data_IF_764248053836
#
_entry.id   IF_764248053836
#
_cell.length_a   1.000
_cell.length_b   1.000
_cell.length_c   1.000
_cell.angle_alpha   90.00
_cell.angle_beta   90.00
_cell.angle_gamma   90.00
#
_symmetry.space_group_name_H-M   'P 1'
#
loop_
_entity.id
_entity.type
_entity.pdbx_description
1 polymer ?
#
# COMPACT_ATOMS: atom_id res chain seq x y z
N UNK A 1 -4.65 -16.22 16.36
CA UNK A 1 -4.50 -16.62 14.47
C UNK A 1 -5.75 -16.35 13.82
N UNK A 2 -5.35 -15.04 12.81
CA UNK A 2 -6.67 -15.51 11.81
C UNK A 2 -6.68 -15.81 10.72
N UNK A 3 -7.82 -16.42 9.79
CA UNK A 3 -7.73 -17.58 9.01
C UNK A 3 -7.89 -16.77 7.71
N UNK A 4 -7.60 -16.64 6.68
CA UNK A 4 -7.48 -15.70 5.13
C UNK A 4 -8.21 -17.16 4.16
N UNK A 5 -9.53 -16.65 3.87
CA UNK A 5 -10.03 -17.28 2.99
C UNK A 5 -9.27 -16.82 1.50
N UNK A 6 -9.01 -17.94 0.74
CA UNK A 6 -8.10 -17.46 -0.79
C UNK A 6 -9.23 -18.74 -1.69
N UNK A 7 -8.88 -18.27 -2.95
CA UNK A 7 -9.80 -19.09 -4.06
C UNK A 7 -8.99 -20.94 -3.78
N UNK A 8 -7.77 -20.82 -3.39
CA UNK A 8 -7.23 -22.28 -2.94
C UNK A 8 -8.20 -22.92 -1.52
N UNK A 9 -8.56 -22.14 -0.82
CA UNK A 9 -9.22 -22.48 0.38
C UNK A 9 -8.53 -21.67 1.66
N UNK A 10 -9.39 -21.68 3.08
CA UNK A 10 -8.69 -21.30 4.34
C UNK A 10 -7.24 -21.42 4.28
N UNK A 11 -6.29 -20.58 5.08
CA UNK A 11 -5.47 -20.61 5.32
C UNK A 11 -4.50 -19.94 6.73
N UNK A 12 -4.10 -20.59 7.24
CA UNK A 12 -3.70 -20.12 8.47
C UNK A 12 -2.02 -19.08 8.27
N UNK A 13 -2.71 -18.08 7.59
CA UNK A 13 -1.79 -17.61 6.84
C UNK A 13 -0.85 -16.03 8.03
N UNK A 14 -1.88 -15.68 8.87
CA UNK A 14 -2.16 -14.52 9.62
C UNK A 14 -1.33 -14.91 11.09
N UNK A 15 -0.12 -14.33 11.19
CA UNK A 15 0.87 -14.50 12.60
C UNK A 15 0.82 -12.95 13.36
N UNK A 16 0.02 -11.70 12.83
CA UNK A 16 -0.11 -10.84 14.11
C UNK A 16 -1.18 -10.32 13.34
N UNK A 17 -1.50 -9.04 13.69
CA UNK A 17 -2.73 -7.90 13.65
C UNK A 17 -2.30 -6.69 14.13
N UNK A 18 -2.46 -5.77 13.98
CA UNK A 18 -2.37 -4.39 14.44
C UNK A 18 -2.52 -3.01 13.43
N UNK A 19 -1.78 -2.21 13.60
CA UNK A 19 -2.01 -0.68 13.02
C UNK A 19 -0.90 -0.91 12.39
N UNK A 20 -0.53 -0.37 11.01
CA UNK A 20 0.39 -0.38 10.80
C UNK A 20 0.50 1.25 9.96
N UNK A 21 1.33 1.95 9.84
CA UNK A 21 2.04 3.28 8.97
C UNK A 21 3.27 3.25 8.44
N UNK A 22 3.27 3.80 7.30
CA UNK A 22 4.45 3.63 6.33
C UNK A 22 4.02 4.82 5.68
N UNK A 23 5.34 5.55 4.89
CA UNK A 23 5.31 6.80 3.97
C UNK A 23 6.15 5.84 2.74
N UNK A 24 5.44 6.43 1.46
CA UNK A 24 5.47 6.23 0.55
C UNK A 24 6.74 6.88 -0.18
N UNK A 25 7.33 6.67 -1.26
CA UNK A 25 8.42 7.38 -2.09
C UNK A 25 8.63 8.51 -2.24
N UNK A 26 7.39 9.28 -2.56
CA UNK A 26 6.97 10.78 -2.47
C UNK A 26 6.49 11.41 -1.58
N UNK A 27 6.21 10.66 -0.29
CA UNK A 27 6.00 11.15 1.06
C UNK A 27 4.77 10.68 1.58
N UNK A 28 4.05 10.27 0.85
CA UNK A 28 2.46 9.83 1.12
C UNK A 28 2.46 9.17 2.01
N UNK A 29 1.54 9.42 3.21
CA UNK A 29 1.65 8.76 4.29
C UNK A 29 0.49 8.11 4.22
N UNK A 30 0.25 6.87 4.70
CA UNK A 30 -0.58 5.71 4.65
C UNK A 30 -0.51 4.96 5.93
N UNK A 31 -1.89 5.10 6.81
CA UNK A 31 -2.32 4.49 8.10
C UNK A 31 -3.11 3.45 7.64
N UNK A 32 -3.10 2.20 7.93
CA UNK A 32 -4.45 0.74 8.07
C UNK A 32 -4.43 0.88 9.69
N UNK A 33 -6.00 0.68 10.11
CA UNK A 33 -5.93 0.36 11.17
C UNK A 33 -5.82 -1.28 11.77
N UNK A 34 -6.59 -1.91 10.68
CA UNK A 34 -7.00 -3.38 11.01
C UNK A 34 -5.34 -4.41 10.10
N UNK A 35 -4.59 -3.79 10.23
CA UNK A 35 -3.53 -4.40 8.93
C UNK A 35 -2.83 -6.15 9.64
N UNK A 36 -2.74 -6.86 8.78
CA UNK A 36 -2.24 -8.36 9.14
C UNK A 36 -1.30 -8.66 8.73
N UNK A 37 -0.50 -9.07 9.53
CA UNK A 37 0.69 -9.50 9.24
C UNK A 37 0.94 -11.14 8.93
N UNK A 38 1.66 -11.70 8.13
CA UNK A 38 2.22 -12.84 7.11
C UNK A 38 3.40 -12.63 6.70
N UNK A 39 4.83 -13.73 7.78
CA UNK A 39 6.04 -13.64 7.11
C UNK A 39 5.64 -14.35 5.84
N UNK A 40 5.26 -15.20 5.66
CA UNK A 40 4.72 -16.59 4.31
C UNK A 40 4.49 -15.38 2.82
N UNK A 41 3.83 -14.50 3.22
CA UNK A 41 3.16 -13.48 1.60
C UNK A 41 4.64 -12.46 1.46
N UNK A 42 5.20 -13.23 0.50
CA UNK A 42 6.28 -12.08 -0.48
C UNK A 42 5.80 -10.82 -0.92
N UNK A 43 4.42 -10.68 -1.01
CA UNK A 43 3.71 -9.73 -1.30
C UNK A 43 2.82 -9.38 -0.40
N UNK A 44 2.44 -7.66 -0.21
CA UNK A 44 1.69 -7.34 0.18
C UNK A 44 0.47 -6.69 -0.55
N UNK A 45 -0.87 -7.43 0.30
CA UNK A 45 -1.84 -6.48 -0.09
C UNK A 45 -2.38 -5.41 0.19
N UNK A 46 -3.17 -4.38 -0.59
CA UNK A 46 -3.30 -3.44 0.28
C UNK A 46 -4.89 -3.49 -0.37
N UNK A 47 -5.93 -2.66 0.73
CA UNK A 47 -7.42 -2.97 0.36
C UNK A 47 -7.77 -1.79 -0.29
N UNK A 48 -8.44 -1.13 -1.06
CA UNK A 48 -8.42 -0.22 -1.69
C UNK A 48 -9.70 0.42 -0.61
N UNK A 49 -10.30 0.02 0.09
CA UNK A 49 -10.91 0.50 1.43
C UNK A 49 -9.62 1.58 1.99
N UNK A 50 -8.51 1.22 2.24
CA UNK A 50 -7.39 1.25 3.26
C UNK A 50 -7.16 2.91 2.29
N UNK A 51 -6.80 3.08 1.62
CA UNK A 51 -6.81 3.90 0.61
C UNK A 51 -7.36 5.23 0.64
N UNK A 52 -8.87 4.55 0.31
CA UNK A 52 -9.92 5.84 0.81
C UNK A 52 -9.80 6.45 2.09
N UNK A 53 -10.03 5.13 2.76
CA UNK A 53 -9.52 6.14 4.60
C UNK A 53 -8.57 7.05 4.52
N UNK A 54 -7.45 6.51 3.79
CA UNK A 54 -6.74 7.79 4.18
C UNK A 54 -6.73 8.98 2.85
N UNK A 55 -8.17 9.16 2.09
CA UNK A 55 -8.72 10.40 1.53
C UNK A 55 -7.86 10.08 0.12
N UNK A 56 -7.30 9.65 -0.04
CA UNK A 56 -6.72 9.09 -1.39
C UNK A 56 -7.75 8.19 -2.65
N UNK A 57 -7.33 8.38 -4.04
CA UNK A 57 -8.29 8.10 -5.01
C UNK A 57 -6.64 6.85 -5.60
N UNK A 58 -7.20 6.11 -6.28
CA UNK A 58 -6.63 5.26 -7.08
C UNK A 58 -6.89 5.32 -8.94
N UNK A 59 -6.43 5.64 -9.76
CA UNK A 59 -6.66 5.44 -11.33
C UNK A 59 -4.88 4.67 -12.25
N UNK A 60 -5.56 3.81 -12.72
CA UNK A 60 -4.87 3.59 -13.75
C UNK A 60 -4.72 4.02 -14.99
N UNK A 61 -3.27 4.40 -15.35
CA UNK A 61 -2.81 5.41 -16.87
C UNK A 61 -1.95 4.11 -17.61
N UNK A 62 -1.54 4.48 -18.91
CA UNK A 62 -0.64 4.46 -19.89
C UNK A 62 0.34 5.44 -20.22
N UNK A 63 1.74 5.18 -19.91
CA UNK A 63 2.48 6.81 -20.11
C UNK A 63 3.85 5.86 -20.86
N UNK A 64 3.77 6.67 -22.16
CA UNK A 64 4.91 6.20 -23.12
C UNK A 64 4.79 4.35 -22.81
N UNK A 65 3.72 3.73 -23.12
CA UNK A 65 3.70 2.13 -23.45
C UNK A 65 3.86 1.58 -22.21
N UNK A 66 4.16 2.33 -20.94
CA UNK A 66 4.20 1.59 -19.57
C UNK A 66 2.90 1.79 -18.84
N UNK A 67 2.80 1.09 -18.05
CA UNK A 67 1.26 1.18 -17.03
C UNK A 67 1.66 1.32 -15.88
N UNK A 68 0.78 2.57 -15.19
CA UNK A 68 1.05 3.08 -13.85
C UNK A 68 -0.43 2.98 -13.06
N UNK A 69 0.12 2.78 -11.76
CA UNK A 69 -0.99 3.21 -10.75
C UNK A 69 -0.62 4.47 -10.35
N UNK A 70 -1.73 5.25 -10.00
CA UNK A 70 -1.50 6.88 -9.50
C UNK A 70 -1.99 6.17 -8.21
N UNK A 71 -1.73 7.19 -7.39
CA UNK A 71 -2.52 7.62 -5.88
C UNK A 71 -2.61 8.79 -6.26
N UNK A 72 -3.79 9.07 -5.91
CA UNK A 72 -4.25 10.88 -6.41
C UNK A 72 -4.45 11.48 -5.18
N UNK A 73 -4.38 12.66 -4.92
CA UNK A 73 -5.30 13.17 -3.62
C UNK A 73 -6.30 14.97 -3.89
N UNK A 74 -6.57 15.37 -3.40
CA UNK A 74 -7.40 16.39 -3.91
C UNK A 74 -6.25 17.78 -2.81
N UNK A 75 -6.06 18.82 -3.52
CA UNK A 75 -5.93 19.78 -2.84
C UNK A 75 -6.08 21.31 -3.73
N UNK A 76 -6.78 21.84 -2.55
CA UNK A 76 -7.35 23.21 -3.19
C UNK A 76 -8.56 22.74 -4.16
N UNK A 77 -9.26 21.48 -4.36
CA UNK A 77 -10.27 21.37 -5.34
C UNK A 77 -9.85 20.54 -6.37
N UNK A 78 -8.34 20.56 -6.65
CA UNK A 78 -7.80 19.90 -7.44
C UNK A 78 -6.94 18.45 -7.60
N UNK A 79 -7.72 17.90 -7.94
CA UNK A 79 -6.59 16.68 -8.43
C UNK A 79 -5.49 16.40 -8.46
N UNK A 80 -4.31 15.89 -7.44
CA UNK A 80 -2.48 15.95 -7.81
C UNK A 80 -2.07 14.35 -7.78
N UNK A 81 -1.66 14.20 -8.19
CA UNK A 81 -0.94 12.95 -8.41
C UNK A 81 0.05 12.59 -7.30
N UNK A 82 -0.19 11.79 -6.24
CA UNK A 82 0.74 12.10 -4.95
C UNK A 82 2.30 10.55 -4.88
N UNK A 83 1.75 9.55 -5.32
CA UNK A 83 2.35 8.47 -6.20
C UNK A 83 2.54 7.85 -7.37
N UNK A 84 3.48 7.78 -8.05
CA UNK A 84 3.36 6.97 -9.30
C UNK A 84 3.93 5.83 -9.03
N UNK A 85 2.98 4.57 -9.68
CA UNK A 85 3.48 3.13 -8.86
C UNK A 85 3.49 2.19 -10.17
N UNK A 86 4.85 1.73 -10.63
CA UNK A 86 5.17 1.31 -11.96
C UNK A 86 4.35 -0.10 -11.92
N UNK A 87 3.58 -0.50 -13.01
CA UNK A 87 2.55 -2.10 -12.99
C UNK A 87 3.74 -2.49 -13.92
N UNK A 88 3.87 -3.88 -13.51
CA UNK A 88 4.71 -4.93 -14.30
C UNK A 88 3.37 -5.92 -15.12
N UNK A 89 4.13 -6.55 -16.21
CA UNK A 89 3.57 -7.62 -16.93
C UNK A 89 2.41 -8.77 -16.28
N UNK A 90 2.93 -9.08 -14.65
CA UNK A 90 2.12 -9.80 -13.94
C UNK A 90 0.54 -9.03 -13.18
N UNK A 91 0.15 -7.62 -13.60
CA UNK A 91 -0.65 -7.09 -13.20
C UNK A 91 -0.49 -5.92 -11.88
N UNK A 92 0.58 -6.66 -11.42
CA UNK A 92 1.24 -5.90 -9.49
C UNK A 92 1.61 -4.46 -9.89
N UNK A 93 1.48 -3.72 -9.00
CA UNK A 93 2.40 -2.36 -9.15
C UNK A 93 3.69 -2.77 -7.75
N UNK A 94 4.37 -1.63 -8.65
CA UNK A 94 6.03 -2.00 -7.52
C UNK A 94 5.52 -0.28 -6.47
N UNK A 95 5.72 -0.96 -5.14
CA UNK A 95 5.96 0.05 -3.82
C UNK A 95 6.80 0.06 -3.09
N UNK A 96 7.18 1.79 -3.03
CA UNK A 96 8.71 1.49 -2.43
C UNK A 96 8.31 2.36 -0.96
N UNK A 97 8.90 1.87 0.04
CA UNK A 97 8.15 2.27 1.13
C UNK A 97 9.85 3.12 1.65
N UNK A 98 9.70 4.42 2.14
CA UNK A 98 10.89 5.41 3.00
C UNK A 98 11.00 4.17 4.11
N UNK A 99 11.92 4.13 4.57
CA UNK A 99 12.62 3.50 5.32
C UNK A 99 12.79 5.16 6.22
N UNK A 100 11.90 4.70 7.56
CA UNK A 100 12.12 6.12 8.40
C UNK A 100 12.82 6.31 8.79
N UNK A 101 13.67 7.25 9.35
CA UNK A 101 14.32 7.83 9.74
C UNK A 101 14.26 7.15 11.71
N UNK A 102 14.75 5.71 11.75
CA UNK A 102 14.64 5.40 13.28
C UNK A 102 15.74 6.68 14.24
N UNK A 103 14.70 7.43 14.66
CA UNK A 103 15.34 8.61 15.81
C UNK A 103 15.97 7.42 16.83
N UNK A 104 17.19 7.16 16.86
CA UNK A 104 17.66 6.44 17.62
C UNK A 104 17.41 6.89 19.02
N UNK A 105 16.48 5.93 20.06
CA UNK A 105 16.83 6.09 21.32
C UNK A 105 17.91 6.33 21.80
N UNK A 106 17.73 7.51 22.23
CA UNK A 106 19.45 7.83 23.48
C UNK A 106 19.11 6.72 24.22
N UNK A 107 19.86 6.50 24.54
CA UNK A 107 20.04 5.28 26.22
C UNK A 107 19.63 5.92 27.23
#
# INVERSE_FOLDING_TARGET
KANVGTISGTSDLIEGSGIASFVLSNGTQMRITDALYSTKSRRNLLSFKDIRRNGYHIETTNENGKEYLYITGNASGRKQILEKLLGLSSGLYIMKIRANESHNVVD
#
